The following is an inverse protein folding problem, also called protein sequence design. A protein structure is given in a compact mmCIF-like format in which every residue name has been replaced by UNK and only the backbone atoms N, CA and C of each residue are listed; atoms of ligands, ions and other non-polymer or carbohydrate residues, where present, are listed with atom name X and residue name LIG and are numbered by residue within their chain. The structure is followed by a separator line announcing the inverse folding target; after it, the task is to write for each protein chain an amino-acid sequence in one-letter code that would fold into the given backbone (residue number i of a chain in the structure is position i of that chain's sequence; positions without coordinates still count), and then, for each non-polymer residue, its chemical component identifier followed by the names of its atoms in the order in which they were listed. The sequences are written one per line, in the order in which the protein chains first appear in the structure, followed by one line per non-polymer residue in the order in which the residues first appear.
data_IF_654965017195
#
_entry.id   IF_654965017195
#
_cell.length_a   1.000
_cell.length_b   1.000
_cell.length_c   1.000
_cell.angle_alpha   90.00
_cell.angle_beta   90.00
_cell.angle_gamma   90.00
#
_symmetry.space_group_name_H-M   'P 1'
#
loop_
_entity.id
_entity.type
_entity.pdbx_description
1 polymer ?
#
# COMPACT_ATOMS: atom_id res chain seq x y z
N UNK A 1 -15.93 15.65 6.54
CA UNK A 1 -15.27 14.35 6.39
C UNK A 1 -14.74 14.69 8.30
N UNK A 2 -14.81 14.07 8.42
CA UNK A 2 -13.71 13.18 10.15
C UNK A 2 -12.75 12.63 10.07
N UNK A 3 -12.01 13.25 10.87
CA UNK A 3 -10.77 12.47 10.68
C UNK A 3 -10.31 11.94 12.06
N UNK A 4 -9.11 10.48 11.97
CA UNK A 4 -8.63 10.59 13.66
C UNK A 4 -7.07 10.05 13.40
N UNK A 5 -6.42 9.92 14.19
CA UNK A 5 -5.30 9.67 14.57
C UNK A 5 -4.93 8.08 14.16
N UNK A 6 -4.13 7.91 13.38
CA UNK A 6 -3.62 6.72 12.86
C UNK A 6 -3.16 5.86 14.12
N UNK A 7 -3.65 5.41 15.23
CA UNK A 7 -2.81 4.85 16.34
C UNK A 7 -1.34 5.91 17.03
N UNK A 8 -0.43 5.31 17.27
CA UNK A 8 0.63 5.57 17.63
C UNK A 8 1.70 6.84 16.07
N UNK A 9 0.94 6.56 14.79
CA UNK A 9 1.98 7.02 13.55
C UNK A 9 2.05 8.73 13.32
N UNK A 10 0.96 9.36 14.04
CA UNK A 10 0.92 10.79 14.59
C UNK A 10 0.42 11.03 13.00
N UNK A 11 -0.72 9.99 12.41
CA UNK A 11 -0.89 10.53 10.54
C UNK A 11 -2.03 10.86 11.38
N UNK A 12 -2.85 11.60 10.78
CA UNK A 12 -4.38 12.17 10.35
C UNK A 12 -4.90 11.70 9.03
N UNK A 13 -5.81 10.80 8.95
CA UNK A 13 -6.84 10.03 8.48
C UNK A 13 -8.22 10.09 7.99
N UNK A 14 -9.03 10.24 7.52
CA UNK A 14 -10.14 10.26 6.88
C UNK A 14 -10.93 9.19 7.54
N UNK A 15 -12.34 8.74 8.31
CA UNK A 15 -12.59 7.39 8.48
C UNK A 15 -13.20 7.19 7.31
N UNK A 16 -12.46 7.33 6.27
CA UNK A 16 -13.44 6.66 5.12
C UNK A 16 -12.72 7.35 4.02
N UNK A 17 -11.76 5.30 3.68
CA UNK A 17 -10.67 5.15 2.63
C UNK A 17 -10.98 5.22 1.69
N UNK A 18 -10.47 5.41 0.38
CA UNK A 18 -9.91 4.52 -1.03
C UNK A 18 -9.63 3.79 -1.02
N UNK A 19 -10.40 2.68 -1.35
CA UNK A 19 -9.64 1.46 -2.16
C UNK A 19 -9.28 1.95 -3.74
N UNK A 20 -8.07 1.42 -4.01
CA UNK A 20 -7.70 1.71 -5.06
C UNK A 20 -7.49 0.47 -5.81
N UNK A 21 -7.73 -0.66 -6.01
CA UNK A 21 -7.71 -1.98 -6.58
C UNK A 21 -8.53 -2.21 -7.62
N UNK A 22 -9.38 -1.25 -8.01
CA UNK A 22 -10.41 -1.41 -9.36
C UNK A 22 -10.28 -0.17 -10.00
N UNK A 23 -9.17 0.51 -9.97
CA UNK A 23 -8.64 0.88 -10.95
C UNK A 23 -8.22 0.73 -12.85
N UNK A 24 -8.71 0.24 -13.08
CA UNK A 24 -8.73 -0.97 -14.13
C UNK A 24 -9.34 0.21 -15.50
N UNK A 25 -10.38 0.81 -14.88
CA UNK A 25 -10.39 1.97 -16.27
C UNK A 25 -9.79 2.84 -17.22
N UNK A 26 -9.74 3.87 -17.80
CA UNK A 26 -8.81 4.92 -18.41
C UNK A 26 -8.26 5.76 -17.46
N UNK A 27 -7.29 6.37 -17.39
CA UNK A 27 -6.68 7.20 -16.72
C UNK A 27 -7.63 8.45 -16.39
N UNK A 28 -8.69 8.66 -17.30
CA UNK A 28 -9.53 10.07 -17.27
C UNK A 28 -10.50 10.21 -16.04
N UNK A 29 -10.80 8.57 -16.28
CA UNK A 29 -12.04 8.13 -15.49
C UNK A 29 -11.23 7.41 -13.60
N UNK A 30 -9.79 7.58 -13.61
CA UNK A 30 -9.04 7.73 -12.22
C UNK A 30 -8.94 8.96 -11.64
N UNK A 31 -8.32 10.07 -12.74
CA UNK A 31 -8.42 11.32 -12.21
C UNK A 31 -9.72 11.95 -11.54
N UNK A 32 -11.01 11.45 -12.29
CA UNK A 32 -11.90 12.18 -12.17
C UNK A 32 -12.40 11.43 -10.43
N UNK A 33 -12.16 10.17 -10.46
CA UNK A 33 -12.84 9.54 -8.90
C UNK A 33 -11.82 10.01 -7.98
N UNK A 34 -10.37 9.75 -8.27
CA UNK A 34 -9.17 10.68 -7.30
C UNK A 34 -9.43 11.72 -6.49
N UNK A 35 -10.12 12.90 -8.04
CA UNK A 35 -10.39 14.68 -7.54
C UNK A 35 -11.78 14.30 -6.90
N UNK A 36 -12.53 13.44 -6.67
CA UNK A 36 -14.44 13.65 -5.82
C UNK A 36 -13.53 12.86 -4.13
N UNK A 37 -12.67 12.17 -4.63
CA UNK A 37 -12.08 11.25 -3.45
C UNK A 37 -11.29 12.68 -2.22
N UNK A 38 -10.77 12.96 -3.15
CA UNK A 38 -10.09 14.45 -2.81
C UNK A 38 -10.83 15.71 -2.15
N UNK A 39 -12.16 16.21 -3.07
CA UNK A 39 -13.17 16.96 -3.03
C UNK A 39 -13.94 16.51 -1.40
N UNK A 40 -14.18 15.15 -1.05
CA UNK A 40 -15.26 14.24 -0.30
C UNK A 40 -14.33 14.46 1.14
N UNK A 41 -13.07 14.82 0.61
CA UNK A 41 -11.69 15.06 2.16
C UNK A 41 -11.51 13.87 2.66
N UNK A 42 -11.33 12.67 1.44
CA UNK A 42 -10.70 11.45 1.86
C UNK A 42 -8.94 11.63 1.57
N UNK A 43 -8.14 10.83 2.07
CA UNK A 43 -6.85 11.29 2.14
C UNK A 43 -5.58 10.04 2.82
N UNK A 44 -6.40 8.72 2.60
CA UNK A 44 -5.62 7.41 2.65
C UNK A 44 -6.35 6.56 1.66
N UNK A 45 -5.38 5.92 0.84
CA UNK A 45 -5.61 4.90 -0.05
C UNK A 45 -5.03 3.88 0.06
N UNK A 46 -5.63 2.45 -0.44
CA UNK A 46 -4.96 0.69 -0.34
C UNK A 46 -5.30 1.00 -1.72
N UNK A 47 -3.13 0.45 -1.73
CA UNK A 47 -3.04 -0.25 -3.12
C UNK A 47 -2.14 -1.50 -3.08
N UNK A 48 -3.26 -2.73 -2.64
CA UNK A 48 -2.87 -4.14 -2.63
C UNK A 48 -2.64 -4.57 -3.65
N UNK A 49 -3.66 -4.52 -4.59
CA UNK A 49 -3.30 -4.86 -6.18
C UNK A 49 -2.47 -4.62 -6.85
N UNK A 50 -1.54 -5.44 -7.04
CA UNK A 50 0.10 -5.82 -7.94
C UNK A 50 -0.08 -5.17 -9.45
N UNK A 51 -1.37 -5.32 -9.85
CA UNK A 51 -1.67 -5.09 -11.10
C UNK A 51 -0.96 -3.86 -11.99
N UNK A 52 -0.49 -3.57 -12.97
CA UNK A 52 0.70 -2.91 -13.47
C UNK A 52 -0.47 -1.99 -13.72
N UNK A 53 -1.38 -1.92 -14.80
CA UNK A 53 -2.39 -0.93 -15.38
C UNK A 53 -2.80 -0.02 -13.93
N UNK A 54 -3.67 -0.63 -13.17
CA UNK A 54 -4.30 -0.06 -11.58
C UNK A 54 -3.26 0.61 -11.16
N UNK A 55 -2.31 0.29 -10.46
CA UNK A 55 -0.80 0.77 -10.02
C UNK A 55 -0.55 2.62 -11.18
N UNK A 56 -0.48 2.02 -12.32
CA UNK A 56 -0.07 3.08 -13.59
C UNK A 56 -0.98 3.98 -12.83
N UNK A 57 -2.57 4.00 -13.20
CA UNK A 57 -3.73 4.82 -13.25
C UNK A 57 -3.95 5.81 -12.12
N UNK A 58 -3.54 5.09 -10.96
CA UNK A 58 -3.49 5.53 -9.47
C UNK A 58 -2.06 6.04 -9.78
N UNK A 59 -1.00 6.36 -9.84
CA UNK A 59 -0.35 7.12 -9.66
C UNK A 59 0.43 8.16 -10.74
N UNK A 60 -0.10 8.13 -11.84
CA UNK A 60 -0.57 8.98 -12.98
C UNK A 60 -1.48 9.95 -12.45
N UNK A 61 -2.80 9.46 -12.13
CA UNK A 61 -3.74 10.46 -11.41
C UNK A 61 -3.35 11.42 -10.24
N UNK A 62 -2.52 10.91 -9.66
CA UNK A 62 -1.77 11.60 -8.16
C UNK A 62 -0.81 12.42 -8.76
N UNK A 63 0.13 12.47 -9.85
CA UNK A 63 1.24 12.98 -10.73
C UNK A 63 0.18 14.36 -11.25
N UNK A 64 -0.73 13.89 -12.18
CA UNK A 64 -1.57 15.00 -13.02
C UNK A 64 -2.54 15.98 -11.67
N UNK A 65 -2.84 15.21 -10.79
CA UNK A 65 -3.00 16.31 -9.36
C UNK A 65 -2.50 16.78 -8.87
N UNK A 66 -1.02 17.10 -8.83
CA UNK A 66 0.24 17.29 -8.05
C UNK A 66 -0.34 17.33 -6.28
N UNK A 67 -0.93 15.95 -6.56
CA UNK A 67 -1.82 15.68 -4.99
C UNK A 67 -0.79 14.51 -4.67
N UNK A 68 0.48 13.79 -4.59
CA UNK A 68 0.58 13.01 -4.27
C UNK A 68 0.73 13.45 -2.34
N UNK A 69 1.47 14.21 -1.73
CA UNK A 69 1.36 14.35 -0.41
C UNK A 69 0.04 14.87 0.01
N UNK A 70 -0.97 14.71 -0.41
CA UNK A 70 -2.48 15.02 0.02
C UNK A 70 -2.50 13.83 0.97
N UNK A 71 -1.78 12.79 0.25
CA UNK A 71 -2.27 11.00 0.45
C UNK A 71 -1.53 10.36 1.22
N UNK A 72 -2.13 9.51 2.57
CA UNK A 72 -1.37 8.82 3.08
C UNK A 72 -1.80 7.20 2.04
N UNK A 73 -0.28 6.42 1.76
CA UNK A 73 -0.80 5.60 1.02
C UNK A 73 -0.16 4.40 1.42
N UNK A 74 -0.89 3.44 1.45
CA UNK A 74 -0.65 1.84 1.73
C UNK A 74 -0.14 0.94 0.71
N UNK A 75 0.96 0.88 0.82
CA UNK A 75 1.86 0.06 -0.16
C UNK A 75 2.15 -1.44 0.48
N UNK A 76 1.53 -2.48 -0.46
CA UNK A 76 1.70 -4.19 0.08
C UNK A 76 2.86 -4.48 -0.05
N UNK A 77 3.75 -4.97 0.73
CA UNK A 77 4.80 -5.98 0.58
C UNK A 77 4.60 -7.53 0.78
N UNK A 78 4.56 -8.38 -0.27
CA UNK A 78 4.68 -9.55 -0.79
C UNK A 78 3.05 -10.08 -1.61
N UNK A 79 2.48 -8.76 -2.12
CA UNK A 79 1.53 -8.82 -2.96
C UNK A 79 2.73 -8.69 -4.42
N UNK A 80 2.45 -9.47 -5.46
CA UNK A 80 2.94 -9.42 -6.75
C UNK A 80 2.66 -9.87 -7.97
N UNK A 81 2.73 -9.26 -8.93
CA UNK A 81 2.71 -9.53 -10.33
C UNK A 81 3.07 -10.70 -11.28
N UNK A 82 2.52 -12.02 -11.13
CA UNK A 82 3.84 -12.70 -12.24
C UNK A 82 2.40 -13.23 -13.26
N UNK A 83 2.52 -13.69 -14.59
CA UNK A 83 2.17 -14.37 -15.52
C UNK A 83 0.86 -13.80 -15.68
N UNK A 84 0.63 -12.59 -15.86
CA UNK A 84 -0.47 -11.42 -15.98
C UNK A 84 -1.66 -11.71 -14.71
N UNK A 85 -1.14 -12.48 -13.47
CA UNK A 85 -2.30 -12.53 -12.09
C UNK A 85 -1.22 -11.65 -11.07
N UNK A 86 -2.14 -11.97 -9.93
CA UNK A 86 -2.10 -12.03 -8.77
C UNK A 86 -0.99 -13.16 -7.67
N UNK A 87 0.05 -12.90 -7.18
CA UNK A 87 0.49 -13.77 -6.55
C UNK A 87 1.20 -13.22 -4.95
N UNK A 88 0.62 -13.69 -4.31
CA UNK A 88 1.28 -13.49 -2.91
C UNK A 88 2.79 -14.29 -2.99
N UNK A 89 3.57 -13.84 -2.26
CA UNK A 89 4.75 -14.53 -2.07
C UNK A 89 5.79 -13.78 -0.70
N UNK A 90 6.64 -14.65 -0.06
CA UNK A 90 7.49 -13.94 0.80
C UNK A 90 9.19 -14.03 0.41
N UNK A 91 9.13 -14.29 -1.10
CA UNK A 91 10.16 -14.89 -1.66
C UNK A 91 11.16 -13.29 -2.19
N UNK A 92 12.07 -13.00 -1.50
CA UNK A 92 12.30 -11.94 -1.30
C UNK A 92 13.34 -11.05 -3.07
N UNK A 93 13.86 -12.16 -3.61
CA UNK A 93 13.97 -11.94 -5.54
C UNK A 93 12.48 -11.58 -6.05
N UNK A 94 11.31 -11.45 -5.73
CA UNK A 94 9.89 -11.22 -6.38
C UNK A 94 9.92 -10.14 -5.85
N UNK A 95 9.43 -10.02 -4.35
CA UNK A 95 9.39 -8.91 -3.39
C UNK A 95 9.37 -7.41 -3.61
N UNK A 96 10.80 -7.67 -4.06
CA UNK A 96 12.14 -6.36 -3.62
C UNK A 96 11.46 -5.40 -5.14
N UNK A 97 11.95 -6.61 -6.42
CA UNK A 97 11.13 -6.25 -7.67
C UNK A 97 10.07 -5.63 -7.72
N UNK A 98 9.10 -5.87 -7.36
CA UNK A 98 7.56 -5.57 -6.92
C UNK A 98 7.22 -4.51 -6.15
N UNK A 99 8.13 -4.41 -5.15
CA UNK A 99 7.75 -3.21 -4.21
C UNK A 99 8.21 -1.75 -5.01
N UNK A 100 9.71 -2.11 -5.55
CA UNK A 100 10.49 -0.99 -6.08
C UNK A 100 9.44 -0.73 -7.70
N UNK A 101 8.49 -1.51 -8.20
CA UNK A 101 7.49 -1.13 -9.26
C UNK A 101 6.95 -0.05 -8.47
N UNK A 102 6.21 -0.62 -7.53
CA UNK A 102 4.67 0.25 -6.73
C UNK A 102 5.40 1.64 -6.78
N UNK A 103 6.66 1.86 -6.58
CA UNK A 103 7.32 3.16 -6.11
C UNK A 103 7.08 3.91 -7.64
N UNK A 104 8.02 3.18 -8.62
CA UNK A 104 8.04 4.03 -9.36
C UNK A 104 6.74 4.08 -10.26
N UNK A 105 5.54 3.14 -10.66
CA UNK A 105 4.18 3.31 -10.84
C UNK A 105 3.64 4.77 -9.92
N UNK A 106 3.83 4.81 -8.77
CA UNK A 106 3.39 5.80 -8.33
C UNK A 106 4.06 7.31 -8.28
N UNK A 107 5.37 7.24 -8.75
CA UNK A 107 6.05 8.64 -8.80
C UNK A 107 6.66 9.03 -7.84
N UNK A 108 6.88 7.95 -6.98
CA UNK A 108 7.33 8.47 -5.52
C UNK A 108 8.40 7.52 -4.76
N UNK A 109 9.81 7.80 -4.18
CA UNK A 109 10.06 7.42 -3.19
C UNK A 109 9.91 6.68 -1.80
N UNK A 110 8.55 6.77 -1.72
CA UNK A 110 8.15 6.64 0.08
C UNK A 110 6.92 6.00 -0.22
N UNK A 111 6.44 5.13 0.74
CA UNK A 111 5.15 4.80 1.31
C UNK A 111 4.75 5.46 2.46
N UNK A 112 3.80 6.25 3.13
CA UNK A 112 3.19 6.14 4.35
C UNK A 112 2.78 4.95 5.14
N UNK A 113 2.23 3.85 4.77
CA UNK A 113 2.38 2.89 5.28
C UNK A 113 3.01 1.44 4.61
N UNK A 114 3.73 0.80 5.20
CA UNK A 114 4.10 -0.72 4.26
C UNK A 114 3.62 -1.70 5.02
N UNK A 115 2.27 -2.57 4.10
CA UNK A 115 1.82 -3.28 4.95
C UNK A 115 2.32 -4.19 4.51
N UNK A 116 2.47 -5.33 5.16
CA UNK A 116 2.64 -7.08 5.45
C UNK A 116 1.32 -7.49 4.72
N UNK A 117 1.47 -7.92 3.33
CA UNK A 117 0.07 -8.42 3.02
C UNK A 117 -0.30 -9.72 3.08
N UNK A 118 -1.68 -10.00 3.68
CA UNK A 118 -2.12 -10.87 3.61
C UNK A 118 -1.74 -12.04 4.56
N UNK A 119 -1.28 -12.26 5.96
CA UNK A 119 -0.89 -12.71 6.78
C UNK A 119 -2.49 -13.23 7.98
N UNK A 120 -3.11 -14.71 7.57
CA UNK A 120 -3.98 -15.06 8.36
C UNK A 120 -4.07 -15.98 9.42
N UNK A 121 -2.57 -16.42 9.95
CA UNK A 121 -2.36 -17.44 10.32
C UNK A 121 -0.84 -17.06 11.39
N UNK A 122 -1.42 -17.05 12.39
CA UNK A 122 -0.16 -16.65 13.44
C UNK A 122 1.59 -18.01 13.14
N UNK A 123 1.27 -19.18 12.94
CA UNK A 123 2.76 -19.60 12.27
C UNK A 123 2.85 -18.73 11.25
N UNK A 124 2.56 -18.66 10.32
CA UNK A 124 3.23 -17.18 9.33
C UNK A 124 3.63 -16.25 9.89
N UNK A 125 2.98 -15.63 10.48
CA UNK A 125 3.56 -14.08 11.12
C UNK A 125 4.63 -14.58 11.69
N UNK A 126 4.76 -15.60 12.67
CA UNK A 126 5.74 -16.21 13.34
C UNK A 126 7.36 -16.26 12.48
N UNK A 127 6.61 -17.09 11.11
CA UNK A 127 7.68 -17.33 10.64
C UNK A 127 8.82 -15.63 9.94
N UNK A 128 7.29 -15.04 9.71
CA UNK A 128 7.54 -13.80 8.90
C UNK A 128 8.64 -13.09 10.00
N UNK A 129 8.10 -12.56 11.02
CA UNK A 129 9.18 -11.65 11.77
C UNK A 129 10.88 -12.66 12.46
N UNK A 130 10.56 -13.93 12.36
CA UNK A 130 12.05 -14.63 12.28
C UNK A 130 13.10 -15.17 10.67
N UNK A 131 12.08 -14.51 9.64
CA UNK A 131 12.92 -14.95 8.57
C UNK A 131 13.37 -13.25 7.87
N UNK A 132 13.81 -13.73 6.66
CA UNK A 132 14.52 -12.50 6.00
C UNK A 132 13.27 -11.30 5.64
N UNK A 133 12.26 -11.71 5.17
CA UNK A 133 10.95 -10.43 4.62
C UNK A 133 11.22 -9.82 5.78
N UNK A 134 10.98 -9.89 7.31
CA UNK A 134 11.35 -8.99 8.41
C UNK A 134 12.42 -8.09 8.44
N UNK A 135 13.68 -8.71 7.83
CA UNK A 135 14.69 -8.24 7.92
C UNK A 135 14.52 -6.49 6.95
N UNK A 136 14.01 -7.21 5.50
CA UNK A 136 13.80 -6.20 4.60
C UNK A 136 12.73 -5.14 4.99
N UNK A 137 11.35 -5.80 5.32
CA UNK A 137 10.84 -4.74 5.85
C UNK A 137 11.36 -3.40 7.12
N UNK A 138 12.65 -3.73 7.88
CA UNK A 138 12.86 -3.31 8.95
C UNK A 138 13.85 -2.56 8.04
N UNK A 139 14.73 -3.20 7.03
CA UNK A 139 15.45 -1.89 6.06
C UNK A 139 14.88 -1.06 5.50
N UNK A 140 13.46 -0.79 4.49
CA UNK A 140 13.04 0.10 4.16
C UNK A 140 12.36 0.78 5.07
N UNK A 141 12.37 0.36 6.48
CA UNK A 141 11.68 1.12 7.22
C UNK A 141 12.75 2.24 7.95
N UNK A 142 14.21 1.74 8.08
CA UNK A 142 15.12 2.40 8.40
C UNK A 142 15.24 3.39 7.26
N UNK A 143 15.63 3.24 6.06
CA UNK A 143 15.91 4.25 4.94
C UNK A 143 14.87 5.19 5.15
N UNK A 144 13.58 4.86 5.91
CA UNK A 144 12.26 5.98 5.30
C UNK A 144 11.40 5.25 3.65
N UNK A 145 11.31 4.39 3.36
CA UNK A 145 11.00 4.12 2.17
C UNK A 145 9.76 3.71 2.34
N UNK A 146 9.31 3.25 3.71
CA UNK A 146 8.24 2.99 4.36
C UNK A 146 8.46 4.17 5.89
N UNK A 147 7.45 5.08 6.05
CA UNK A 147 7.42 5.60 7.24
C UNK A 147 6.95 4.51 8.38
N UNK A 148 5.48 3.96 7.99
CA UNK A 148 5.37 2.87 9.28
C UNK A 148 5.06 1.56 8.72
N UNK A 149 4.77 0.59 9.45
CA UNK A 149 4.37 -0.65 9.32
C UNK A 149 3.41 -1.24 9.80
N UNK A 150 2.42 -1.71 8.70
CA UNK A 150 1.17 -2.22 9.23
C UNK A 150 1.26 -4.25 8.63
N UNK A 151 -0.05 -4.50 9.00
CA UNK A 151 -0.05 -5.80 8.15
C UNK A 151 -1.54 -6.24 7.92
N UNK A 152 -2.02 -6.63 6.77
CA UNK A 152 -3.24 -7.26 6.61
C UNK A 152 -3.57 -8.03 6.70
N UNK A 153 -4.69 -8.48 7.21
CA UNK A 153 -5.27 -9.79 8.01
C UNK A 153 -6.51 -9.52 7.75
N UNK A 154 -7.24 -11.17 7.63
CA UNK A 154 -8.34 -11.57 8.03
C UNK A 154 -8.98 -12.18 9.27
N UNK A 155 -7.75 -12.23 10.27
CA UNK A 155 -7.84 -12.72 11.39
C UNK A 155 -7.48 -11.85 12.54
N UNK A 156 -8.71 -11.61 13.02
CA UNK A 156 -8.34 -10.86 14.67
C UNK A 156 -7.61 -11.51 15.47
N UNK A 157 -7.22 -12.61 15.53
CA UNK A 157 -6.30 -12.69 16.50
C UNK A 157 -4.54 -12.64 15.59
N UNK A 158 -4.40 -12.74 14.60
CA UNK A 158 -3.08 -11.94 13.85
C UNK A 158 -3.01 -10.73 14.09
N UNK A 159 -4.21 -10.26 14.02
CA UNK A 159 -3.98 -8.63 14.18
C UNK A 159 -3.75 -7.76 15.75
N UNK A 160 -3.97 -8.87 16.60
CA UNK A 160 -3.52 -8.44 18.25
C UNK A 160 -1.82 -8.82 18.62
N UNK A 161 -1.11 -9.40 17.60
CA UNK A 161 -0.03 -9.85 17.85
C UNK A 161 1.11 -8.61 17.52
#
# INVERSE_FOLDING_TARGET
MQYRTLGNTGLKVSEIGFGGEWMDGTLEETIAVTRACEDAGINIIDCWMPDPTRRSNLGDALQELGSRERWIIQGHLGSTWQGEQYVRTRDLDQVKPAFEDLLQRFHTDYMDLGMIHYVDKVEEFEQIMAGPFWGYVQELKQTGTIRHVGLSTHNPAVAKL
#
